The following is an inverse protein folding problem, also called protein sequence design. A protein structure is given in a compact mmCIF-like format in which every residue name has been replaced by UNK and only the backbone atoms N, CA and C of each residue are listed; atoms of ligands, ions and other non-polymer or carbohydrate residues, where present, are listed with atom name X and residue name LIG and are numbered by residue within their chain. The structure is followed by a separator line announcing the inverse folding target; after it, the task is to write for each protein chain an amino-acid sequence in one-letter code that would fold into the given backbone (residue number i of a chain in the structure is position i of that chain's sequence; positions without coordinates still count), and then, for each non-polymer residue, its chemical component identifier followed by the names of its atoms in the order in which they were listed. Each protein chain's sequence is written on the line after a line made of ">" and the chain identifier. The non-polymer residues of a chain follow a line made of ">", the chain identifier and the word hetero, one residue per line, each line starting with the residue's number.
data_IF_686193036291
#
_entry.id   IF_686193036291
#
_cell.length_a   1.000
_cell.length_b   1.000
_cell.length_c   1.000
_cell.angle_alpha   90.00
_cell.angle_beta   90.00
_cell.angle_gamma   90.00
#
_symmetry.space_group_name_H-M   'P 1'
#
loop_
_entity.id
_entity.type
_entity.pdbx_description
1 polymer ?
#
# COMPACT_ATOMS: atom_id res chain seq x y z
N UNK A 1 -0.81 18.90 -19.57
CA UNK A 1 -1.30 18.74 -18.42
C UNK A 1 -1.18 17.40 -17.58
N UNK A 2 0.07 16.69 -17.44
CA UNK A 2 0.05 15.18 -17.06
C UNK A 2 -0.32 15.14 -15.75
N UNK A 3 -1.26 14.55 -16.11
CA UNK A 3 -2.00 13.40 -14.60
C UNK A 3 -1.18 13.25 -13.41
N UNK A 4 -0.66 13.55 -12.58
CA UNK A 4 -0.31 13.61 -11.30
C UNK A 4 -0.77 13.12 -9.96
N UNK A 5 -2.34 12.39 -10.24
CA UNK A 5 -3.32 12.64 -9.04
C UNK A 5 -3.88 11.31 -8.56
N UNK A 6 -3.26 10.10 -9.08
CA UNK A 6 -3.83 8.94 -8.81
C UNK A 6 -2.63 8.18 -7.55
N UNK A 7 -1.82 8.79 -8.08
CA UNK A 7 -0.72 7.70 -6.95
C UNK A 7 -0.32 8.64 -5.60
N UNK A 8 0.11 9.82 -5.11
CA UNK A 8 -0.10 10.50 -3.95
C UNK A 8 -1.14 10.64 -3.51
N UNK A 9 -2.48 10.81 -4.14
CA UNK A 9 -3.47 10.41 -3.31
C UNK A 9 -3.45 9.25 -3.07
N UNK A 10 -3.29 8.15 -3.51
CA UNK A 10 -3.34 6.82 -2.45
C UNK A 10 -2.29 6.65 -1.81
N UNK A 11 -0.97 7.43 -1.54
CA UNK A 11 -0.12 7.30 -0.85
C UNK A 11 -0.99 8.26 0.38
N UNK A 12 -0.62 9.06 0.28
CA UNK A 12 -1.68 9.78 1.24
C UNK A 12 -2.80 9.21 2.64
N UNK A 13 -3.74 8.48 1.38
CA UNK A 13 -4.58 7.94 1.56
C UNK A 13 -4.40 6.47 2.72
N UNK A 14 -3.37 5.65 2.28
CA UNK A 14 -2.69 4.66 3.04
C UNK A 14 -2.34 5.13 4.47
N UNK A 15 -1.63 6.11 3.96
CA UNK A 15 -0.48 6.90 5.32
C UNK A 15 -1.29 7.52 5.97
N UNK A 16 -2.62 7.89 6.06
CA UNK A 16 -3.53 8.59 6.61
C UNK A 16 -4.34 7.41 7.46
N UNK A 17 -4.44 6.33 6.86
CA UNK A 17 -5.25 4.77 7.51
C UNK A 17 -4.45 4.38 8.29
N UNK A 18 -3.00 4.22 7.93
CA UNK A 18 -2.50 2.80 8.67
C UNK A 18 -1.58 4.04 9.78
N UNK A 19 -1.23 5.35 9.63
CA UNK A 19 -0.53 6.23 10.33
C UNK A 19 -0.53 5.95 11.65
N UNK A 20 0.23 5.92 12.58
CA UNK A 20 0.06 6.38 14.36
C UNK A 20 -1.51 6.62 15.12
N UNK A 21 -1.82 7.89 14.64
CA UNK A 21 -3.33 8.35 15.05
C UNK A 21 -4.48 7.49 14.66
N UNK A 22 -4.79 6.87 13.65
CA UNK A 22 -5.47 5.87 12.71
C UNK A 22 -5.12 4.64 12.86
N UNK A 23 -4.60 3.77 12.94
CA UNK A 23 -4.00 2.43 12.71
C UNK A 23 -5.07 1.50 13.63
N UNK A 24 -4.84 2.13 15.52
CA UNK A 24 -5.98 1.43 15.91
C UNK A 24 -7.50 1.27 15.51
N UNK A 25 -7.82 2.16 15.01
CA UNK A 25 -9.37 2.13 14.21
C UNK A 25 -9.30 1.33 12.84
N UNK A 26 -7.97 1.45 12.46
CA UNK A 26 -7.99 0.94 11.47
C UNK A 26 -8.26 -0.61 11.00
N UNK A 27 -7.55 -1.37 12.22
CA UNK A 27 -7.27 -2.75 12.92
C UNK A 27 -9.01 -2.97 13.28
N UNK A 28 -9.79 -2.32 13.75
CA UNK A 28 -10.51 -2.57 14.41
C UNK A 28 -12.02 -2.51 13.24
N UNK A 29 -11.36 -2.06 12.34
CA UNK A 29 -12.30 -1.94 10.93
C UNK A 29 -11.97 -3.22 10.12
N UNK A 30 -10.81 -3.40 9.96
CA UNK A 30 -10.49 -4.80 9.78
C UNK A 30 -10.83 -5.84 9.44
N UNK A 31 -10.90 -5.79 11.47
CA UNK A 31 -11.20 -7.51 11.83
C UNK A 31 -12.67 -8.24 11.56
N UNK A 32 -13.27 -7.40 10.36
CA UNK A 32 -14.39 -8.37 9.56
C UNK A 32 -14.03 -9.12 8.49
N UNK A 33 -12.84 -8.72 8.33
CA UNK A 33 -11.98 -8.96 6.87
C UNK A 33 -11.37 -10.33 7.29
N UNK A 34 -12.15 -11.70 6.05
CA UNK A 34 -11.41 -12.67 6.34
C UNK A 34 -9.91 -13.35 6.57
N UNK A 35 -9.46 -14.16 7.32
CA UNK A 35 -7.87 -14.53 6.88
C UNK A 35 -7.50 -14.53 5.56
N UNK A 36 -8.16 -14.62 4.48
CA UNK A 36 -8.00 -14.92 3.14
C UNK A 36 -7.87 -13.50 2.16
N UNK A 37 -7.81 -12.37 3.11
CA UNK A 37 -8.39 -11.05 2.23
C UNK A 37 -7.07 -10.75 1.84
N UNK A 38 -6.44 -10.01 0.91
CA UNK A 38 -5.50 -9.51 0.36
C UNK A 38 -5.15 -8.19 0.47
N UNK A 39 -4.36 -7.47 0.34
CA UNK A 39 -3.92 -6.09 0.40
C UNK A 39 -4.88 -5.00 -0.52
N UNK A 40 -5.11 -5.55 -1.44
CA UNK A 40 -6.21 -4.46 -2.11
C UNK A 40 -7.49 -5.22 -1.45
N UNK A 41 -8.08 -5.96 -1.34
CA UNK A 41 -9.54 -6.40 -0.34
C UNK A 41 -8.94 -5.36 0.62
N UNK A 42 -8.20 -5.24 2.13
CA UNK A 42 -7.79 -4.59 2.97
C UNK A 42 -8.39 -3.03 2.47
N UNK A 43 -7.29 -2.83 1.73
CA UNK A 43 -7.34 -1.28 0.86
C UNK A 43 -8.76 -0.99 0.12
N UNK A 44 -9.50 -1.81 -0.31
CA UNK A 44 -10.64 -1.24 -0.71
C UNK A 44 -11.73 -1.22 0.46
N UNK A 45 -11.88 -2.46 1.76
CA UNK A 45 -12.51 -2.37 2.41
C UNK A 45 -12.53 -0.70 3.35
N UNK A 46 -11.20 -0.77 3.82
CA UNK A 46 -10.80 0.54 4.01
C UNK A 46 -11.55 1.66 3.68
N UNK A 47 -11.94 2.00 2.45
CA UNK A 47 -12.05 2.69 1.70
C UNK A 47 -10.76 3.59 0.83
N UNK A 48 -9.16 3.05 0.65
CA UNK A 48 -8.30 4.02 0.60
C UNK A 48 -8.51 4.01 -1.30
N UNK A 49 -9.31 3.64 -1.66
CA UNK A 49 -9.70 3.34 -3.47
C UNK A 49 -11.13 4.25 -3.76
N UNK A 50 -10.98 5.62 -3.32
CA UNK A 50 -12.63 6.44 -3.14
C UNK A 50 -13.10 6.25 -4.81
N UNK A 51 -12.05 6.31 -5.55
CA UNK A 51 -12.13 6.83 -7.03
C UNK A 51 -12.75 4.91 -7.68
N UNK A 52 -12.74 4.13 -7.44
CA UNK A 52 -12.90 2.67 -7.36
C UNK A 52 -13.92 2.58 -7.16
N UNK A 53 -14.99 2.15 -8.16
CA UNK A 53 -16.84 1.54 -7.43
C UNK A 53 -17.10 0.47 -8.53
N UNK A 54 -17.65 -0.40 -7.74
CA UNK A 54 -18.64 -1.51 -8.40
C UNK A 54 -17.07 -2.26 -9.17
N UNK A 55 -17.86 -2.76 -10.37
CA UNK A 55 -17.26 -3.21 -11.56
C UNK A 55 -16.09 -3.20 -11.84
N UNK A 56 -15.94 -1.68 -11.59
CA UNK A 56 -14.45 -1.12 -12.14
C UNK A 56 -13.70 -1.54 -11.05
N UNK A 57 -13.57 -2.33 -9.71
CA UNK A 57 -12.53 -2.74 -8.62
C UNK A 57 -12.36 -4.34 -9.30
N UNK A 58 -12.93 -5.41 -9.71
CA UNK A 58 -12.00 -6.28 -10.26
C UNK A 58 -11.41 -5.73 -11.72
N UNK A 59 -11.92 -5.23 -12.23
CA UNK A 59 -11.16 -4.15 -13.81
C UNK A 59 -9.63 -3.76 -13.39
N UNK A 60 -9.93 -2.69 -12.05
CA UNK A 60 -8.63 -2.24 -11.53
C UNK A 60 -7.61 -3.39 -11.50
N UNK A 61 -7.79 -4.70 -10.55
CA UNK A 61 -7.31 -5.51 -9.96
C UNK A 61 -6.64 -6.23 -11.14
N UNK A 62 -7.24 -6.47 -12.28
CA UNK A 62 -6.87 -6.99 -13.72
C UNK A 62 -5.77 -6.18 -14.41
N UNK A 63 -6.06 -4.89 -14.23
CA UNK A 63 -5.21 -3.64 -14.95
C UNK A 63 -3.74 -3.11 -13.98
N UNK A 64 -4.12 -3.30 -12.98
CA UNK A 64 -2.57 -3.18 -11.64
C UNK A 64 -1.44 -4.17 -12.10
N UNK A 65 -0.42 -4.51 -12.95
CA UNK A 65 0.62 -4.99 -13.32
C UNK A 65 1.61 -5.66 -11.62
N UNK A 66 1.15 -5.54 -10.98
CA UNK A 66 1.55 -6.15 -9.73
C UNK A 66 2.09 -7.37 -9.63
N UNK A 67 3.56 -7.95 -9.65
CA UNK A 67 4.61 -9.55 -9.43
C UNK A 67 3.37 -9.91 -8.39
N UNK A 68 3.01 -11.37 -8.78
CA UNK A 68 2.44 -11.98 -7.52
C UNK A 68 3.13 -11.79 -6.04
N UNK A 69 4.27 -12.42 -6.21
CA UNK A 69 5.39 -11.98 -4.85
C UNK A 69 5.01 -10.17 -4.29
N UNK A 70 5.14 -9.45 -4.95
CA UNK A 70 5.08 -8.38 -4.54
C UNK A 70 3.79 -7.94 -3.87
N UNK A 71 2.79 -8.65 -4.17
CA UNK A 71 1.44 -8.42 -3.86
C UNK A 71 1.20 -9.56 -2.34
N UNK A 72 1.79 -10.62 -2.45
CA UNK A 72 2.41 -11.55 -0.92
C UNK A 72 2.72 -10.53 0.16
N UNK A 73 4.25 -9.99 -0.08
CA UNK A 73 4.76 -9.12 0.61
C UNK A 73 4.25 -8.09 1.31
N UNK A 74 3.13 -7.46 0.29
CA UNK A 74 2.92 -6.44 0.67
C UNK A 74 1.32 -6.39 1.75
N UNK A 75 0.79 -8.13 1.15
CA UNK A 75 -0.40 -8.47 1.99
C UNK A 75 -0.04 -9.07 3.51
N UNK A 76 1.09 -9.28 3.35
CA UNK A 76 1.78 -9.65 4.83
C UNK A 76 2.41 -8.84 5.43
N UNK A 77 2.86 -7.55 4.90
CA UNK A 77 3.23 -6.30 5.71
C UNK A 77 1.66 -5.73 6.60
N UNK A 78 0.85 -5.34 5.46
CA UNK A 78 -0.08 -5.05 6.22
C UNK A 78 -0.79 -5.68 7.19
N UNK A 79 -1.14 -6.90 6.98
CA UNK A 79 -1.86 -8.13 7.82
C UNK A 79 -0.83 -7.54 8.87
N UNK A 80 0.89 -7.82 8.82
CA UNK A 80 1.06 -7.43 10.36
C UNK A 80 1.00 -6.72 11.10
N UNK A 81 1.44 -4.95 10.02
CA UNK A 81 0.65 -3.85 10.67
C UNK A 81 -0.75 -3.68 11.21
N UNK A 82 -1.77 -4.63 10.96
CA UNK A 82 -2.75 -4.70 11.91
C UNK A 82 -3.23 -5.63 12.48
N UNK A 83 -2.39 -6.80 12.90
CA UNK A 83 -2.77 -7.97 13.54
C UNK A 83 -1.47 -8.64 13.95
N UNK A 84 -0.06 -8.38 13.81
CA UNK A 84 1.28 -8.88 13.97
C UNK A 84 1.82 -9.18 15.29
N UNK A 85 0.94 -8.15 16.38
CA UNK A 85 1.62 -8.24 17.68
C UNK A 85 0.41 -8.04 18.42
N UNK A 86 0.84 -7.69 19.60
CA UNK A 86 -0.50 -7.33 20.87
C UNK A 86 -1.10 -6.13 20.37
N UNK A 87 -0.61 -5.35 19.75
CA UNK A 87 -1.19 -4.20 19.38
C UNK A 87 -0.79 -3.73 17.96
N UNK A 88 -1.80 -3.11 17.19
CA UNK A 88 -1.60 -2.42 15.82
C UNK A 88 -0.47 -1.94 15.46
N UNK A 89 0.97 -2.18 14.72
CA UNK A 89 1.70 -1.44 14.42
C UNK A 89 1.52 -0.18 13.29
N UNK A 90 1.88 0.85 13.52
CA UNK A 90 1.81 2.03 12.42
C UNK A 90 2.46 1.37 10.92
N UNK A 91 1.84 2.05 10.34
CA UNK A 91 2.81 1.64 8.38
C UNK A 91 2.70 3.25 7.97
N UNK A 92 4.12 2.75 7.39
CA UNK A 92 4.56 4.42 6.42
C UNK A 92 4.65 3.86 4.70
N UNK A 93 3.82 4.04 3.78
CA UNK A 93 4.05 3.49 2.45
C UNK A 93 4.33 4.23 1.47
N UNK A 94 5.32 4.29 0.82
CA UNK A 94 5.52 4.74 -0.49
C UNK A 94 5.69 4.13 -1.41
N UNK A 95 5.21 4.60 -3.26
CA UNK A 95 5.65 4.54 -4.54
C UNK A 95 6.52 5.68 -5.08
N UNK A 96 7.68 4.24 -5.65
CA UNK A 96 8.68 4.88 -6.26
C UNK A 96 8.77 4.33 -7.48
N UNK A 97 8.62 5.43 -8.77
CA UNK A 97 8.87 4.84 -10.39
C UNK A 97 10.27 4.53 -10.20
N UNK A 98 10.48 2.90 -10.92
CA UNK A 98 12.53 2.19 -11.15
C UNK A 98 11.90 1.84 -12.48
N UNK A 99 13.24 1.10 -12.96
CA UNK A 99 13.32 0.04 -14.14
C UNK A 99 13.16 -1.62 -13.46
N UNK A 100 12.85 -1.92 -12.78
CA UNK A 100 12.35 -2.73 -11.94
C UNK A 100 10.99 -2.85 -10.98
N UNK A 101 10.10 -3.70 -10.90
CA UNK A 101 9.14 -3.46 -9.50
C UNK A 101 10.01 -4.35 -8.41
N UNK A 102 9.65 -3.62 -7.25
CA UNK A 102 10.47 -4.20 -6.34
C UNK A 102 9.45 -3.86 -4.81
N UNK A 103 9.41 -4.67 -4.02
CA UNK A 103 9.15 -3.94 -2.64
C UNK A 103 9.54 -4.17 -1.53
N UNK A 104 10.12 -3.27 -0.83
CA UNK A 104 11.12 -3.09 0.03
C UNK A 104 10.38 -2.88 1.71
N UNK A 105 10.44 -3.70 3.00
CA UNK A 105 9.43 -3.55 4.02
C UNK A 105 10.98 -3.90 5.19
N UNK A 106 10.91 -2.55 5.88
CA UNK A 106 11.50 -2.81 7.13
C UNK A 106 10.62 -2.77 8.43
N UNK A 107 11.00 -3.78 9.18
CA UNK A 107 10.17 -3.60 10.25
C UNK A 107 10.72 -3.21 11.34
N UNK A 108 10.42 -1.79 12.37
CA UNK A 108 10.79 -2.07 14.23
C UNK A 108 9.68 -2.50 14.72
N UNK A 109 9.96 -1.89 16.00
CA UNK A 109 9.12 -2.22 17.16
C UNK A 109 7.87 -1.00 17.53
N UNK A 110 8.28 0.06 16.44
CA UNK A 110 7.05 1.01 16.35
C UNK A 110 6.56 1.34 14.90
N UNK A 111 6.97 0.77 14.11
CA UNK A 111 6.58 1.20 12.45
C UNK A 111 7.25 0.35 11.50
N UNK A 112 6.35 -0.47 10.96
CA UNK A 112 6.65 -1.05 9.56
C UNK A 112 6.74 0.56 8.47
N UNK A 113 8.09 0.06 7.75
CA UNK A 113 8.20 0.98 6.79
C UNK A 113 8.18 0.14 5.15
N UNK A 114 7.29 0.72 4.82
CA UNK A 114 6.76 -0.26 3.01
C UNK A 114 7.00 0.56 1.63
N UNK A 115 8.19 0.29 1.16
CA UNK A 115 8.79 1.26 -0.17
C UNK A 115 8.16 0.11 -1.43
N UNK A 116 6.76 0.07 -2.08
CA UNK A 116 6.98 -0.14 -3.70
C UNK A 116 7.29 0.46 -4.64
N UNK A 117 8.61 -0.39 -5.57
CA UNK A 117 9.10 0.54 -6.71
C UNK A 117 8.02 -0.31 -7.82
N UNK A 118 7.47 0.62 -8.42
CA UNK A 118 7.30 0.33 -9.95
C UNK A 118 7.70 0.56 -11.15
N UNK A 119 7.38 -0.68 -11.76
CA UNK A 119 7.98 0.26 -13.71
C UNK A 119 7.03 0.94 -14.30
N UNK A 120 7.28 2.60 -14.02
CA UNK A 120 6.08 3.18 -14.60
C UNK A 120 6.48 2.97 -16.60
N UNK A 121 5.13 2.57 -17.17
CA UNK A 121 4.66 2.75 -18.53
C UNK A 121 5.57 4.30 -18.76
N UNK A 122 6.83 4.05 -20.07
CA UNK A 122 7.44 5.31 -19.95
C UNK A 122 6.90 6.28 -20.26
N UNK A 123 7.42 7.37 -18.82
CA UNK A 123 6.30 8.64 -18.64
C UNK A 123 6.06 9.61 -17.70
N UNK A 124 6.41 8.66 -16.35
CA UNK A 124 6.26 9.21 -15.21
C UNK A 124 7.59 9.57 -14.76
N UNK A 125 7.50 10.51 -13.84
CA UNK A 125 8.78 11.08 -13.48
C UNK A 125 9.97 10.43 -12.71
N UNK A 126 10.77 10.12 -12.82
CA UNK A 126 12.35 9.78 -12.11
C UNK A 126 12.14 10.54 -10.41
N UNK A 127 12.21 9.80 -9.47
CA UNK A 127 12.76 10.23 -8.44
C UNK A 127 14.13 9.84 -8.26
N UNK A 128 14.91 11.32 -7.94
CA UNK A 128 16.29 11.57 -7.53
C UNK A 128 17.31 10.23 -6.63
N UNK A 129 17.66 9.51 -7.01
CA UNK A 129 18.50 8.28 -6.21
C UNK A 129 18.73 8.69 -4.97
N UNK A 130 18.09 8.50 -3.65
CA UNK A 130 18.32 8.77 -2.23
C UNK A 130 20.09 8.53 -1.93
N UNK A 131 21.24 9.29 -1.82
CA UNK A 131 22.23 9.42 -1.83
C UNK A 131 22.16 8.71 -0.36
N UNK A 132 22.23 7.44 0.27
CA UNK A 132 22.69 7.61 1.77
C UNK A 132 24.10 7.51 1.66
N UNK A 133 24.30 8.14 2.75
CA UNK A 133 25.80 8.69 3.55
C UNK A 133 26.21 7.23 3.66
#
# INVERSE_FOLDING_TARGET
>A
MSAGLPRDELIKLINKLFGPGSIAATARRARRLGPKADVFDILLDLGAFPWVKGPSVAKYRRSLPIPTVNKQILTAAFRTALFGGEKPTPLHFEIYSGRTEAVEVKTTAKLIDVILVRVDPAGARRPRPHARP
#
